data_IF_482708949881
#
_entry.id   IF_482708949881
#
_cell.length_a   1.000
_cell.length_b   1.000
_cell.length_c   1.000
_cell.angle_alpha   90.00
_cell.angle_beta   90.00
_cell.angle_gamma   90.00
#
_symmetry.space_group_name_H-M   'P 1'
#
loop_
_entity.id
_entity.type
_entity.pdbx_description
1 polymer ?
#
# COMPACT_ATOMS: atom_id res chain seq x y z
N UNK A 1 4.27 4.23 -19.66
CA UNK A 1 3.52 4.78 -20.32
C UNK A 1 3.94 5.56 -21.26
N UNK A 2 5.09 6.17 -21.44
CA UNK A 2 5.48 7.06 -22.50
C UNK A 2 6.43 6.08 -23.88
N UNK A 3 6.38 4.78 -23.71
CA UNK A 3 6.15 4.12 -24.92
C UNK A 3 5.12 3.63 -25.63
N UNK A 4 3.91 3.99 -25.26
CA UNK A 4 2.82 4.19 -25.73
C UNK A 4 2.29 5.84 -25.95
N UNK A 5 3.24 7.01 -25.77
CA UNK A 5 2.63 8.19 -26.46
C UNK A 5 1.80 8.69 -25.07
N UNK A 6 1.79 8.45 -24.14
CA UNK A 6 0.95 8.51 -22.48
C UNK A 6 2.27 9.60 -22.12
N UNK A 7 1.31 10.99 -21.49
CA UNK A 7 2.26 11.88 -20.57
C UNK A 7 2.08 11.04 -19.21
N UNK A 8 2.54 11.61 -18.25
CA UNK A 8 1.82 11.49 -16.74
C UNK A 8 2.54 12.50 -16.18
N UNK A 9 1.70 13.12 -15.24
CA UNK A 9 1.84 14.17 -14.84
C UNK A 9 2.25 14.09 -13.11
N UNK A 10 3.16 13.93 -12.56
CA UNK A 10 2.99 12.83 -10.87
C UNK A 10 2.72 14.65 -10.58
N UNK A 11 1.81 14.52 -9.19
CA UNK A 11 1.22 15.40 -8.29
C UNK A 11 1.37 14.51 -7.19
N UNK A 12 0.98 15.55 -5.76
CA UNK A 12 0.92 14.98 -4.54
C UNK A 12 -0.55 15.14 -4.17
N UNK A 13 -0.78 13.72 -3.98
CA UNK A 13 -2.45 13.02 -3.98
C UNK A 13 -2.88 14.14 -2.71
N UNK A 14 -2.27 14.47 -1.60
CA UNK A 14 -2.99 14.88 -0.43
C UNK A 14 -3.25 16.40 -0.47
N UNK A 15 -2.71 16.81 -1.88
CA UNK A 15 -3.14 18.98 -2.15
C UNK A 15 -4.08 18.49 -3.90
N UNK A 16 -5.62 18.53 -3.15
CA UNK A 16 -6.39 18.92 -4.01
C UNK A 16 -6.03 19.62 -5.02
N UNK A 17 -5.56 20.70 -5.15
CA UNK A 17 -5.00 22.02 -5.61
C UNK A 17 -4.58 21.63 -6.83
N UNK A 18 -3.19 21.19 -6.13
CA UNK A 18 -1.92 20.96 -7.35
C UNK A 18 -2.49 19.85 -8.40
N UNK A 19 -3.65 18.94 -7.82
CA UNK A 19 -4.53 17.91 -8.83
C UNK A 19 -4.86 18.77 -9.99
N UNK A 20 -5.42 19.58 -9.33
CA UNK A 20 -6.64 20.25 -10.00
C UNK A 20 -5.88 21.15 -11.43
N UNK A 21 -4.52 21.99 -10.83
CA UNK A 21 -3.86 22.97 -11.31
C UNK A 21 -2.89 21.92 -12.56
N UNK A 22 -3.05 20.61 -12.39
CA UNK A 22 -1.97 19.79 -13.42
C UNK A 22 -2.64 19.01 -14.59
N UNK A 23 -4.49 18.77 -13.93
CA UNK A 23 -5.74 19.04 -15.38
C UNK A 23 -5.43 19.97 -16.40
N UNK A 24 -5.50 19.00 -17.76
CA UNK A 24 -5.58 20.15 -18.90
C UNK A 24 -7.19 19.53 -19.64
N UNK A 25 -6.74 19.79 -21.31
CA UNK A 25 -7.65 18.82 -21.76
C UNK A 25 -7.90 17.73 -22.23
N UNK A 26 -6.51 17.13 -21.96
CA UNK A 26 -5.96 16.13 -22.48
C UNK A 26 -5.61 14.84 -21.18
N UNK A 27 -5.88 15.45 -20.35
CA UNK A 27 -6.43 14.25 -19.02
C UNK A 27 -7.42 13.58 -19.18
N UNK A 28 -7.35 12.11 -19.06
CA UNK A 28 -8.11 11.25 -19.30
C UNK A 28 -8.50 10.53 -18.22
N UNK A 29 -7.25 10.34 -17.29
CA UNK A 29 -6.77 9.47 -15.67
C UNK A 29 -6.59 10.09 -14.52
N UNK A 30 -6.57 10.20 -13.87
CA UNK A 30 -6.34 10.66 -12.20
C UNK A 30 -6.42 8.88 -11.41
N UNK A 31 -5.09 8.47 -11.33
CA UNK A 31 -4.27 7.48 -10.61
C UNK A 31 -3.47 8.12 -9.61
N UNK A 32 -4.52 7.04 -8.44
CA UNK A 32 -4.04 7.52 -6.90
C UNK A 32 -4.06 5.97 -6.50
N UNK A 33 -3.14 5.51 -5.02
CA UNK A 33 -3.08 4.79 -4.20
C UNK A 33 -4.54 4.87 -3.29
N UNK A 34 -4.78 4.37 -2.23
CA UNK A 34 -5.61 4.54 -0.98
C UNK A 34 -4.89 5.14 -0.30
N UNK A 35 -3.08 4.15 -0.22
CA UNK A 35 -2.23 4.64 0.81
C UNK A 35 -0.93 4.24 0.02
N UNK A 36 -0.24 5.31 0.31
CA UNK A 36 0.82 5.40 -0.90
C UNK A 36 1.87 4.73 -0.54
N UNK A 37 3.10 4.30 -0.89
CA UNK A 37 4.31 3.33 -0.75
C UNK A 37 5.54 4.35 -1.12
N UNK A 38 6.43 4.87 0.14
CA UNK A 38 6.60 3.93 1.01
C UNK A 38 6.25 4.81 2.55
N UNK A 39 5.26 6.45 2.17
CA UNK A 39 5.20 7.19 3.30
C UNK A 39 3.70 6.75 4.49
N UNK A 40 2.87 5.61 3.44
CA UNK A 40 1.59 5.80 3.89
C UNK A 40 0.96 6.94 4.25
N UNK A 41 0.85 7.65 3.46
CA UNK A 41 0.01 8.92 2.85
C UNK A 41 -1.65 8.60 2.55
N UNK A 42 -2.31 8.96 3.04
CA UNK A 42 -3.74 8.62 2.74
C UNK A 42 -4.17 9.38 1.85
N UNK A 43 -4.60 9.23 0.41
CA UNK A 43 -5.78 9.69 -0.64
C UNK A 43 -7.02 10.06 0.15
N UNK A 44 -7.40 11.36 -0.04
CA UNK A 44 -8.56 11.73 0.43
C UNK A 44 -9.44 12.07 -1.31
N UNK A 45 -9.99 10.26 -1.53
CA UNK A 45 -10.45 9.07 -2.82
C UNK A 45 -12.04 10.50 -2.66
N UNK A 46 -12.84 11.01 -1.33
CA UNK A 46 -13.86 11.82 -2.08
C UNK A 46 -13.46 12.83 -2.51
N UNK A 47 -12.44 13.90 -2.41
CA UNK A 47 -12.50 15.28 -3.00
C UNK A 47 -11.86 14.95 -4.13
N UNK A 48 -10.75 14.08 -4.49
CA UNK A 48 -10.40 13.79 -6.03
C UNK A 48 -11.22 13.28 -6.65
N UNK A 49 -12.37 12.29 -6.71
CA UNK A 49 -13.30 11.89 -7.41
C UNK A 49 -14.37 13.29 -7.83
N UNK A 50 -14.59 14.01 -6.54
CA UNK A 50 -15.14 14.98 -6.87
C UNK A 50 -14.66 15.93 -8.08
N UNK A 51 -13.44 15.92 -7.71
CA UNK A 51 -12.59 16.98 -9.55
C UNK A 51 -12.44 15.85 -10.10
N UNK A 52 -12.42 15.00 -10.25
CA UNK A 52 -12.35 14.06 -11.30
C UNK A 52 -13.73 13.94 -12.62
N UNK A 53 -14.60 13.89 -11.85
CA UNK A 53 -16.57 13.81 -12.20
C UNK A 53 -16.24 15.33 -12.60
N UNK A 54 -16.07 16.65 -11.75
CA UNK A 54 -16.31 17.86 -12.52
C UNK A 54 -15.84 18.34 -13.86
N UNK A 55 -14.70 17.18 -14.10
CA UNK A 55 -13.64 17.45 -15.41
C UNK A 55 -14.09 16.61 -16.48
N UNK A 56 -15.16 15.68 -16.14
CA UNK A 56 -15.20 14.26 -17.28
C UNK A 56 -14.01 13.16 -17.43
N UNK A 57 -13.05 13.38 -16.06
CA UNK A 57 -12.07 12.24 -15.86
C UNK A 57 -12.20 11.05 -15.21
N UNK A 58 -11.63 9.89 -15.66
CA UNK A 58 -11.89 8.60 -14.63
C UNK A 58 -10.85 8.38 -13.46
N UNK A 59 -11.01 8.51 -12.41
CA UNK A 59 -10.44 7.95 -11.20
C UNK A 59 -10.22 6.85 -11.15
N UNK A 60 -8.95 6.02 -11.25
CA UNK A 60 -8.08 4.77 -11.03
C UNK A 60 -7.54 5.07 -9.58
N UNK A 61 -8.27 4.20 -8.46
CA UNK A 61 -8.01 3.67 -7.56
C UNK A 61 -7.37 2.28 -6.94
N UNK A 62 -5.76 2.67 -6.76
CA UNK A 62 -4.88 1.27 -6.45
C UNK A 62 -5.37 1.01 -4.52
N UNK A 63 -5.94 -0.31 -4.52
CA UNK A 63 -5.95 -0.28 -3.41
C UNK A 63 -5.94 -1.56 -2.66
N UNK A 64 -4.46 -1.74 -3.43
CA UNK A 64 -3.34 -2.96 -3.19
C UNK A 64 -3.17 -2.83 -1.36
N UNK A 65 -3.18 -1.92 -0.96
CA UNK A 65 -2.60 -1.73 0.40
C UNK A 65 -3.40 -2.08 1.67
N UNK A 66 -4.76 -1.94 1.34
CA UNK A 66 -5.76 -1.58 2.31
C UNK A 66 -6.96 -1.89 1.52
N UNK A 67 -7.22 -3.83 1.16
CA UNK A 67 -8.48 -4.35 1.18
C UNK A 67 -9.03 -4.33 1.89
N UNK A 68 -10.59 -4.42 1.64
CA UNK A 68 -11.33 -4.05 2.92
C UNK A 68 -11.47 -2.89 3.51
N UNK A 69 -10.37 -2.54 4.13
CA UNK A 69 -10.29 -1.27 5.00
C UNK A 69 -10.69 0.01 4.19
N UNK A 70 -10.71 -0.22 3.06
CA UNK A 70 -11.12 0.92 1.76
C UNK A 70 -12.26 0.16 1.17
N UNK A 71 -13.39 1.33 1.00
CA UNK A 71 -14.55 0.80 -0.40
C UNK A 71 -14.13 1.98 -1.73
N UNK A 72 -13.21 1.91 -2.07
CA UNK A 72 -12.85 3.17 -3.36
C UNK A 72 -14.03 3.52 -4.06
N UNK A 73 -14.90 2.74 -4.60
CA UNK A 73 -16.01 2.82 -5.40
C UNK A 73 -16.61 3.78 -4.49
N UNK A 74 -17.23 3.13 -3.02
CA UNK A 74 -17.99 3.84 -2.56
C UNK A 74 -17.36 5.46 -2.42
N UNK A 75 -16.43 5.29 -2.07
CA UNK A 75 -16.26 7.01 -2.34
C UNK A 75 -15.92 7.65 -3.55
N UNK A 76 -16.15 6.82 -4.53
CA UNK A 76 -16.33 7.75 -5.79
C UNK A 76 -15.41 7.28 -6.67
N UNK A 77 -14.50 6.40 -6.90
CA UNK A 77 -13.57 5.73 -8.10
C UNK A 77 -14.12 5.15 -9.05
N UNK A 78 -14.33 5.49 -10.37
CA UNK A 78 -14.74 4.56 -11.40
C UNK A 78 -14.24 3.70 -11.60
N UNK A 79 -13.11 3.38 -11.16
CA UNK A 79 -11.84 1.86 -11.61
C UNK A 79 -11.18 1.84 -10.06
N UNK A 80 -11.61 0.21 -9.74
CA UNK A 80 -10.56 0.07 -8.75
C UNK A 80 -9.75 -1.23 -8.81
N UNK A 81 -8.43 -1.05 -8.43
CA UNK A 81 -7.08 -1.93 -8.42
C UNK A 81 -6.82 -2.93 -7.30
N UNK A 82 -6.67 -4.09 -7.69
CA UNK A 82 -5.87 -4.64 -6.83
C UNK A 82 -4.48 -5.61 -7.34
N UNK A 83 -3.95 -5.58 -6.32
CA UNK A 83 -2.62 -6.73 -6.80
C UNK A 83 -2.85 -7.63 -5.90
N UNK A 84 -3.72 -8.77 -6.96
CA UNK A 84 -3.77 -10.09 -6.02
C UNK A 84 -2.93 -10.87 -5.36
N UNK A 85 -1.69 -10.25 -5.97
CA UNK A 85 -0.34 -11.18 -5.37
C UNK A 85 -0.20 -10.41 -3.74
N UNK A 86 -1.08 -9.70 -2.87
CA UNK A 86 -0.77 -9.43 -1.54
C UNK A 86 -1.56 -9.60 -1.01
N UNK A 87 -2.09 -8.94 -0.40
CA UNK A 87 -2.66 -9.43 0.51
C UNK A 87 -3.72 -10.43 0.93
N UNK A 88 -4.74 -10.26 -0.47
CA UNK A 88 -5.76 -10.84 -1.29
C UNK A 88 -5.06 -12.15 -1.50
N UNK A 89 -4.40 -12.38 -1.88
CA UNK A 89 -3.54 -13.85 -1.86
C UNK A 89 -2.82 -14.10 -0.63
N UNK A 90 -2.04 -13.63 0.30
CA UNK A 90 -1.64 -13.86 1.48
C UNK A 90 -0.57 -14.49 1.29
N UNK A 91 -0.09 -15.42 0.72
CA UNK A 91 0.62 -16.97 0.17
C UNK A 91 1.80 -16.32 -0.45
N UNK A 92 2.50 -15.66 -0.74
CA UNK A 92 3.18 -14.97 -2.15
C UNK A 92 3.61 -16.41 -2.87
N UNK A 93 2.89 -17.09 -3.24
CA UNK A 93 2.95 -17.82 -4.09
C UNK A 93 2.38 -18.01 -5.53
N UNK A 94 1.59 -16.67 -5.74
CA UNK A 94 0.49 -16.51 -6.61
C UNK A 94 0.78 -15.01 -7.12
N UNK A 95 1.17 -14.80 -8.56
CA UNK A 95 1.14 -13.47 -9.45
C UNK A 95 -0.15 -13.29 -9.70
N UNK A 96 -0.84 -12.02 -9.42
CA UNK A 96 -2.53 -11.79 -10.45
C UNK A 96 -2.43 -10.49 -10.01
N UNK A 97 -3.58 -9.52 -10.81
CA UNK A 97 -4.40 -8.40 -10.47
C UNK A 97 -5.53 -8.82 -10.76
N UNK A 98 -6.61 -7.76 -10.26
CA UNK A 98 -7.97 -7.45 -10.52
C UNK A 98 -8.11 -6.17 -11.08
N UNK A 99 -9.23 -5.90 -11.55
CA UNK A 99 -9.68 -4.92 -12.08
C UNK A 99 -11.65 -5.15 -11.60
N UNK A 100 -11.59 -4.02 -10.79
CA UNK A 100 -13.23 -3.43 -10.33
C UNK A 100 -13.82 -2.22 -11.08
N UNK A 101 -15.17 -2.50 -11.81
CA UNK A 101 -15.66 -1.19 -12.52
C UNK A 101 -16.96 -1.56 -12.94
N UNK A 102 -17.86 -0.54 -12.95
CA UNK A 102 -19.37 -0.86 -13.85
C UNK A 102 -19.12 -2.10 -14.49
N UNK A 103 -20.28 -2.15 -15.03
CA UNK A 103 -20.44 -3.92 -16.16
C UNK A 103 -20.06 -2.86 -17.37
N UNK A 104 -20.44 -1.87 -17.83
CA UNK A 104 -20.08 -1.37 -19.29
C UNK A 104 -18.18 -1.01 -19.29
N UNK A 105 -17.85 -0.75 -18.66
CA UNK A 105 -16.00 -0.82 -18.62
C UNK A 105 -15.78 -2.28 -18.83
N UNK A 106 -15.96 -2.96 -17.77
CA UNK A 106 -15.31 -4.58 -17.68
C UNK A 106 -15.78 -5.16 -19.28
N UNK A 107 -17.11 -4.63 -19.61
CA UNK A 107 -17.51 -5.28 -21.21
C UNK A 107 -17.09 -4.56 -22.37
N UNK A 108 -16.23 -3.53 -22.58
CA UNK A 108 -15.62 -3.03 -23.23
C UNK A 108 -14.40 -2.90 -23.22
N UNK A 109 -13.64 -3.94 -22.12
CA UNK A 109 -12.18 -4.13 -21.88
C UNK A 109 -12.07 -5.95 -22.37
N UNK A 110 -13.15 -6.80 -22.31
CA UNK A 110 -13.43 -7.74 -22.97
C UNK A 110 -14.41 -8.17 -24.26
N UNK A 111 -14.37 -7.18 -25.12
CA UNK A 111 -14.77 -7.13 -26.27
C UNK A 111 -14.24 -7.46 -26.82
N UNK A 112 -14.76 -8.29 -27.91
CA UNK A 112 -13.59 -9.44 -28.65
C UNK A 112 -13.21 -8.80 -30.27
N UNK A 113 -13.91 -7.67 -30.57
CA UNK A 113 -13.04 -6.95 -31.67
C UNK A 113 -11.96 -5.52 -31.15
N UNK A 114 -12.38 -5.14 -29.86
CA UNK A 114 -12.04 -3.74 -29.66
C UNK A 114 -10.81 -3.58 -28.09
N UNK A 115 -11.63 -5.11 -27.40
CA UNK A 115 -11.31 -5.07 -25.92
C UNK A 115 -10.01 -5.21 -25.52
N UNK A 116 -9.24 -4.43 -24.41
CA UNK A 116 -8.09 -4.22 -24.65
C UNK A 116 -7.32 -6.11 -23.74
N UNK A 117 -8.48 -6.15 -22.93
CA UNK A 117 -8.08 -7.38 -22.70
C UNK A 117 -8.17 -8.85 -23.69
N UNK A 118 -9.26 -8.63 -24.35
CA UNK A 118 -9.32 -9.82 -25.43
C UNK A 118 -8.06 -9.62 -25.86
N UNK A 119 -7.35 -8.45 -26.47
CA UNK A 119 -6.08 -8.08 -27.58
C UNK A 119 -5.21 -8.83 -26.93
N UNK A 120 -5.10 -8.24 -25.92
CA UNK A 120 -3.56 -8.43 -25.27
C UNK A 120 -3.69 -10.04 -24.24
N UNK A 121 -4.94 -10.03 -23.97
CA UNK A 121 -4.52 -11.46 -23.48
C UNK A 121 -3.84 -11.92 -21.83
N UNK A 122 -4.39 -10.83 -21.33
CA UNK A 122 -3.56 -10.76 -19.85
C UNK A 122 -4.92 -11.86 -18.85
N UNK A 123 -5.03 -13.12 -19.52
CA UNK A 123 -6.23 -14.25 -18.47
C UNK A 123 -5.21 -14.74 -17.41
N UNK A 124 -6.02 -14.88 -16.03
CA UNK A 124 -5.47 -15.55 -15.22
C UNK A 124 -5.85 -17.20 -15.19
N UNK A 125 -4.97 -17.79 -15.50
CA UNK A 125 -5.64 -19.32 -15.32
C UNK A 125 -6.10 -20.26 -14.72
N UNK A 126 -7.21 -20.83 -14.69
CA UNK A 126 -7.30 -21.33 -13.69
C UNK A 126 -7.12 -22.04 -11.98
N UNK A 127 -6.18 -22.38 -12.29
CA UNK A 127 -5.28 -22.78 -10.55
C UNK A 127 -4.68 -21.91 -10.53
N UNK A 128 -4.31 -20.81 -10.32
CA UNK A 128 -4.37 -19.66 -9.93
C UNK A 128 -5.42 -19.23 -9.36
N UNK A 129 -6.20 -18.70 -10.61
CA UNK A 129 -7.50 -18.40 -9.69
C UNK A 129 -8.38 -19.36 -9.12
N UNK A 130 -8.16 -20.55 -9.29
CA UNK A 130 -8.98 -21.53 -7.76
C UNK A 130 -8.21 -21.26 -6.83
N UNK A 131 -6.78 -20.63 -6.47
CA UNK A 131 -5.69 -20.54 -5.09
C UNK A 131 -5.97 -19.57 -4.97
N UNK A 132 -6.41 -18.47 -5.60
CA UNK A 132 -6.49 -17.12 -4.82
C UNK A 132 -8.10 -16.85 -4.22
N UNK A 133 -8.88 -17.39 -5.03
CA UNK A 133 -10.20 -17.83 -4.41
C UNK A 133 -10.20 -18.36 -3.24
N UNK A 134 -9.40 -19.54 -2.71
CA UNK A 134 -9.33 -20.19 -1.47
C UNK A 134 -8.97 -19.40 -0.27
N UNK A 135 -7.62 -18.37 -1.11
CA UNK A 135 -7.39 -17.90 0.38
C UNK A 135 -8.11 -16.12 0.45
N UNK A 136 -8.97 -15.94 -0.65
CA UNK A 136 -9.96 -14.38 -0.33
C UNK A 136 -10.89 -15.46 0.44
N UNK A 137 -11.63 -16.59 0.97
CA UNK A 137 -12.50 -16.84 1.96
C UNK A 137 -11.85 -16.82 3.69
N UNK A 138 -10.65 -16.09 3.86
CA UNK A 138 -9.83 -15.94 4.92
C UNK A 138 -9.72 -14.36 4.92
N UNK A 139 -9.82 -13.25 3.81
CA UNK A 139 -9.04 -11.86 3.77
C UNK A 139 -9.64 -11.29 5.00
N UNK A 140 -10.84 -11.47 5.41
CA UNK A 140 -11.44 -10.67 6.58
C UNK A 140 -10.64 -10.52 7.80
N UNK A 141 -10.58 -11.94 7.90
CA UNK A 141 -9.98 -12.35 9.11
C UNK A 141 -8.66 -11.91 9.25
N UNK A 142 -7.33 -12.05 8.22
CA UNK A 142 -6.56 -11.98 7.83
C UNK A 142 -6.41 -10.21 7.86
N UNK A 143 -6.96 -9.58 7.44
CA UNK A 143 -7.27 -7.71 7.73
C UNK A 143 -7.25 -7.39 9.13
N UNK A 144 -7.61 -8.20 9.71
CA UNK A 144 -8.47 -7.46 11.01
C UNK A 144 -6.74 -7.97 11.67
N UNK A 145 -6.56 -9.33 11.59
CA UNK A 145 -5.06 -9.47 12.46
C UNK A 145 -3.47 -8.77 12.02
N UNK A 146 -4.11 -8.03 10.33
CA UNK A 146 -2.82 -7.41 10.49
C UNK A 146 -2.25 -6.20 11.09
N UNK A 147 -3.85 -5.69 11.23
CA UNK A 147 -4.39 -3.80 11.30
C UNK A 147 -3.91 -4.18 13.13
N UNK A 148 -4.79 -5.28 13.66
CA UNK A 148 -4.24 -5.49 15.06
C UNK A 148 -3.00 -5.23 15.28
N UNK A 149 -2.46 -6.08 14.35
CA UNK A 149 -0.56 -6.51 15.20
C UNK A 149 -0.46 -5.29 14.48
N UNK A 150 -0.84 -4.62 13.58
CA UNK A 150 0.21 -3.23 13.39
C UNK A 150 0.27 -1.85 14.21
N UNK A 151 -1.24 -2.32 14.42
CA UNK A 151 -1.76 -1.48 15.50
C UNK A 151 -0.93 -1.28 16.99
N UNK A 152 -0.96 -2.56 17.29
CA UNK A 152 0.11 -2.66 18.53
C UNK A 152 1.55 -2.42 18.17
N UNK A 153 2.56 -3.26 16.99
CA UNK A 153 3.79 -2.62 17.48
C UNK A 153 3.55 -0.83 17.30
N UNK A 154 3.03 -0.19 16.81
CA UNK A 154 2.66 1.44 16.33
C UNK A 154 2.94 2.30 17.44
N UNK A 155 2.03 1.65 18.62
CA UNK A 155 1.73 2.46 19.45
C UNK A 155 2.95 2.29 20.22
N UNK A 156 3.68 0.83 20.19
CA UNK A 156 4.46 0.30 21.26
C UNK A 156 6.36 1.16 21.12
N UNK A 157 6.00 0.93 19.65
CA UNK A 157 7.48 1.51 18.82
C UNK A 157 7.20 2.99 19.18
N UNK A 158 5.84 4.04 19.67
CA UNK A 158 6.07 5.59 19.37
C UNK A 158 6.19 5.86 20.66
N UNK A 159 5.74 4.74 21.71
CA UNK A 159 6.44 4.74 23.47
C UNK A 159 7.68 4.77 23.95
N UNK A 160 8.42 4.02 22.90
CA UNK A 160 9.53 3.75 23.08
C UNK A 160 10.25 5.04 22.24
N UNK A 161 9.92 6.10 21.68
CA UNK A 161 10.48 6.91 21.46
C UNK A 161 10.83 7.02 20.04
N UNK A 162 10.41 5.94 19.31
CA UNK A 162 10.78 6.03 17.36
C UNK A 162 10.05 6.70 16.76
N UNK A 163 10.47 7.66 15.77
CA UNK A 163 9.31 7.52 14.64
C UNK A 163 8.86 6.89 13.86
N UNK A 164 7.78 6.42 13.86
CA UNK A 164 7.01 5.88 13.49
C UNK A 164 5.75 6.38 12.60
N UNK A 165 5.44 5.93 10.76
CA UNK A 165 4.24 6.18 10.06
C UNK A 165 3.59 5.05 10.26
N UNK A 166 2.37 5.59 10.53
CA UNK A 166 1.18 4.29 10.88
C UNK A 166 -0.14 5.64 10.69
N UNK A 167 -1.15 5.37 9.83
CA UNK A 167 -2.00 6.03 9.70
C UNK A 167 -2.52 5.55 10.83
N UNK A 168 -3.01 4.18 11.48
CA UNK A 168 -4.09 4.48 12.75
C UNK A 168 -3.53 5.23 14.10
N UNK A 169 -2.21 5.66 13.92
CA UNK A 169 -1.45 6.93 15.35
C UNK A 169 -2.20 8.44 15.11
N UNK A 170 -2.83 8.34 16.38
CA UNK A 170 -3.68 10.17 15.91
C UNK A 170 -2.33 11.02 15.93
N UNK A 171 -1.26 10.92 16.02
CA UNK A 171 0.08 11.50 15.49
C UNK A 171 0.42 11.90 14.10
N UNK A 172 -0.50 10.96 12.88
CA UNK A 172 -0.72 10.96 11.49
C UNK A 172 -0.84 11.77 11.10
N UNK A 173 -1.16 12.94 10.10
CA UNK A 173 -0.88 13.84 9.22
C UNK A 173 -2.42 13.51 8.75
N UNK A 174 -2.76 12.63 8.51
CA UNK A 174 -4.37 11.84 7.85
C UNK A 174 -5.04 10.89 8.75
N UNK A 175 -4.81 10.97 9.91
CA UNK A 175 -5.29 10.17 10.89
C UNK A 175 -7.15 10.05 10.92
N UNK A 176 -7.44 11.47 10.60
CA UNK A 176 -8.99 12.07 11.11
C UNK A 176 -9.63 11.44 9.22
N UNK A 177 -8.80 11.74 8.57
CA UNK A 177 -9.36 11.41 6.88
C UNK A 177 -9.13 9.37 6.70
N UNK A 178 -8.34 9.56 6.97
CA UNK A 178 -8.39 7.74 7.33
C UNK A 178 -9.55 7.31 7.91
N UNK A 179 -9.88 8.02 9.32
CA UNK A 179 -10.62 7.18 10.24
C UNK A 179 -12.25 7.60 8.97
N UNK A 180 -12.23 8.75 8.09
CA UNK A 180 -13.61 9.18 7.67
C UNK A 180 -14.05 8.12 6.41
N UNK A 181 -13.26 7.91 6.18
CA UNK A 181 -13.22 6.85 4.70
C UNK A 181 -13.23 5.76 4.53
N UNK A 182 -12.25 4.92 5.81
CA UNK A 182 -11.82 3.48 6.01
C UNK A 182 -13.47 2.91 6.24
N UNK A 183 -13.23 1.44 6.39
CA UNK A 183 -14.92 0.58 6.22
C UNK A 183 -14.81 0.32 8.21
N UNK A 184 -15.89 -0.13 9.16
CA UNK A 184 -15.38 -0.04 10.08
C UNK A 184 -14.87 -1.53 10.53
N UNK A 185 -14.45 -2.09 11.27
CA UNK A 185 -14.46 -3.33 11.82
C UNK A 185 -12.97 -3.99 11.06
N UNK A 186 -11.98 -3.23 10.13
CA UNK A 186 -11.15 -4.06 9.55
C UNK A 186 -9.77 -3.27 10.21
N UNK A 187 -9.81 -2.01 11.26
CA UNK A 187 -8.45 -1.02 11.57
C UNK A 187 -8.03 -0.64 10.31
N UNK A 188 -6.95 0.05 10.19
CA UNK A 188 -5.77 0.57 10.00
C UNK A 188 -4.82 0.28 9.00
N UNK A 189 -5.04 -0.74 8.67
CA UNK A 189 -4.16 -1.90 7.49
C UNK A 189 -2.89 -2.34 8.19
N UNK A 190 -2.20 -3.32 7.84
CA UNK A 190 -1.09 -4.24 8.03
C UNK A 190 0.46 -3.42 7.85
N UNK A 191 0.37 -2.15 7.41
CA UNK A 191 1.51 -1.32 6.58
C UNK A 191 1.83 -0.16 7.98
N UNK A 192 3.48 -0.81 8.07
CA UNK A 192 3.95 0.33 9.18
C UNK A 192 5.80 0.63 8.45
N UNK A 193 5.62 1.98 8.70
CA UNK A 193 7.33 2.25 8.68
C UNK A 193 7.73 2.87 10.09
N UNK A 194 9.47 2.68 10.38
CA UNK A 194 9.63 3.73 11.21
C UNK A 194 11.14 3.60 10.28
N UNK A 195 11.55 4.69 11.08
CA UNK A 195 12.89 5.58 10.44
C UNK A 195 13.95 5.47 11.74
N UNK A 196 14.95 4.89 10.79
CA UNK A 196 16.21 4.19 11.87
C UNK A 196 17.30 5.35 11.57
N UNK A 197 17.40 6.49 11.15
CA UNK A 197 17.85 7.69 10.33
C UNK A 197 18.85 7.24 9.27
N UNK A 198 19.81 5.87 9.51
CA UNK A 198 20.44 6.12 8.20
C UNK A 198 20.31 4.65 7.89
N UNK A 199 20.99 4.44 6.59
CA UNK A 199 20.69 3.64 5.66
C UNK A 199 21.11 2.22 6.44
N UNK A 200 22.38 2.24 7.11
CA UNK A 200 23.40 0.95 7.67
C UNK A 200 22.90 0.38 8.61
N UNK A 201 21.78 1.54 9.47
CA UNK A 201 20.75 1.12 10.81
C UNK A 201 19.92 0.46 9.98
N UNK A 202 19.46 0.84 8.96
CA UNK A 202 18.27 -0.33 8.50
C UNK A 202 18.53 -0.87 8.02
N UNK A 203 19.75 -1.41 7.49
CA UNK A 203 20.00 -2.65 7.09
C UNK A 203 20.49 -4.17 7.86
N UNK A 204 21.40 -3.17 9.30
CA UNK A 204 21.84 -4.10 9.99
C UNK A 204 20.49 -4.48 10.92
N UNK A 205 19.15 -3.57 10.96
CA UNK A 205 18.44 -3.80 11.92
C UNK A 205 17.42 -5.31 11.02
N UNK A 206 17.45 -4.82 9.78
CA UNK A 206 16.73 -5.68 8.84
C UNK A 206 17.49 -7.10 8.89
N UNK A 207 18.52 -6.83 8.90
CA UNK A 207 19.40 -8.47 9.06
C UNK A 207 18.74 -9.07 10.33
N UNK A 208 19.11 -8.65 11.53
CA UNK A 208 19.23 -8.93 13.13
C UNK A 208 17.74 -9.63 12.89
N UNK A 209 16.93 -8.60 12.47
CA UNK A 209 15.23 -9.06 12.42
C UNK A 209 15.16 -10.49 11.46
N UNK A 210 15.56 -10.65 10.44
CA UNK A 210 16.05 -11.87 10.05
C UNK A 210 16.16 -12.97 10.63
N UNK A 211 17.32 -13.01 11.47
CA UNK A 211 18.45 -14.02 11.52
C UNK A 211 17.74 -14.23 13.22
N UNK A 212 16.79 -13.59 13.96
CA UNK A 212 15.68 -14.18 15.14
C UNK A 212 13.88 -14.10 14.54
N UNK A 213 14.16 -15.07 13.26
CA UNK A 213 13.22 -15.51 13.23
C UNK A 213 11.75 -14.23 12.65
N UNK A 214 11.98 -13.07 12.49
CA UNK A 214 10.79 -12.04 12.84
C UNK A 214 10.02 -11.65 11.74
N UNK A 215 11.07 -12.04 10.94
CA UNK A 215 10.23 -12.10 9.38
C UNK A 215 11.46 -12.06 8.30
N UNK A 216 11.07 -11.54 7.08
CA UNK A 216 12.04 -11.77 5.62
C UNK A 216 12.41 -10.50 5.12
N UNK A 217 13.39 -10.30 4.49
CA UNK A 217 13.81 -9.21 3.76
C UNK A 217 13.43 -9.34 2.77
N UNK A 218 11.89 -8.98 2.01
CA UNK A 218 11.26 -9.23 0.82
C UNK A 218 11.15 -7.32 0.34
N UNK A 219 11.04 -7.50 -0.75
CA UNK A 219 10.09 -5.73 -1.78
C UNK A 219 8.97 -6.62 -1.86
N UNK A 220 7.98 -7.01 -0.72
CA UNK A 220 6.85 -7.72 -1.09
C UNK A 220 6.17 -7.42 0.11
N UNK A 221 4.61 -7.26 0.38
CA UNK A 221 3.76 -6.91 1.58
C UNK A 221 2.89 -7.89 1.79
N UNK A 222 2.02 -8.20 2.61
CA UNK A 222 0.81 -8.82 2.45
C UNK A 222 0.85 -10.20 2.79
N UNK A 223 2.14 -10.53 3.00
CA UNK A 223 2.53 -11.83 3.49
C UNK A 223 1.72 -12.43 4.55
N UNK A 224 1.64 -13.59 4.78
CA UNK A 224 1.37 -14.29 6.42
C UNK A 224 1.86 -13.97 7.28
N UNK A 225 3.63 -14.04 6.85
CA UNK A 225 4.88 -13.78 7.37
C UNK A 225 4.95 -11.92 7.98
N UNK A 226 6.00 -11.83 8.48
CA UNK A 226 6.16 -10.57 8.56
C UNK A 226 7.50 -10.25 7.18
N UNK A 227 7.14 -9.25 6.03
CA UNK A 227 7.93 -8.78 5.82
C UNK A 227 9.20 -7.54 5.91
N UNK A 228 9.61 -6.83 5.58
CA UNK A 228 10.30 -5.61 5.77
C UNK A 228 11.60 -5.73 4.65
N UNK A 229 11.68 -4.26 4.42
CA UNK A 229 12.47 -3.57 3.51
C UNK A 229 12.94 -2.56 3.51
N UNK A 230 13.78 -1.41 2.80
CA UNK A 230 14.48 -0.06 2.85
C UNK A 230 14.01 0.04 1.01
N UNK A 231 12.69 1.16 0.88
CA UNK A 231 11.93 1.87 0.33
C UNK A 231 13.12 2.38 0.15
N UNK A 232 14.59 3.02 0.00
CA UNK A 232 14.92 3.83 -0.36
C UNK A 232 15.47 3.28 -1.51
N UNK A 233 16.18 2.24 -0.90
CA UNK A 233 17.02 0.97 -1.74
C UNK A 233 16.64 -0.09 -2.67
N UNK A 234 15.02 0.11 -2.67
CA UNK A 234 14.01 -1.16 -3.28
C UNK A 234 13.17 -0.18 -4.02
N UNK A 235 11.94 -0.14 -3.77
CA UNK A 235 11.30 0.80 -4.46
C UNK A 235 11.06 2.37 -5.20
N UNK A 236 11.66 3.09 -4.24
CA UNK A 236 12.17 4.12 -4.73
C UNK A 236 13.77 4.36 -5.39
N UNK A 237 13.97 3.17 -5.51
CA UNK A 237 16.00 3.72 -5.66
C UNK A 237 15.71 4.48 -7.31
N UNK A 238 14.70 4.37 -8.02
CA UNK A 238 15.00 5.09 -9.04
C UNK A 238 14.27 6.62 -8.79
N UNK A 239 14.25 6.90 -8.06
CA UNK A 239 14.09 8.15 -7.82
C UNK A 239 15.32 9.12 -7.24
N UNK A 240 15.43 10.52 -7.76
CA UNK A 240 16.66 10.97 -7.11
C UNK A 240 16.13 11.37 -5.74
N UNK A 241 18.11 11.08 -5.22
CA UNK A 241 18.22 11.31 -3.55
C UNK A 241 17.69 12.84 -3.14
N UNK A 242 17.88 13.67 -4.13
CA UNK A 242 17.47 14.93 -3.68
C UNK A 242 15.52 15.18 -3.39
N UNK A 243 15.00 14.58 -4.26
CA UNK A 243 13.40 14.04 -4.65
C UNK A 243 13.05 13.18 -3.48
N UNK A 244 13.81 12.03 -3.37
CA UNK A 244 13.64 11.45 -1.79
C UNK A 244 12.85 12.46 -1.29
N UNK A 245 14.26 13.11 -0.74
CA UNK A 245 15.24 14.17 0.42
C UNK A 245 13.64 14.65 0.62
N UNK A 246 12.38 15.64 -0.41
CA UNK A 246 12.10 16.58 -0.74
C UNK A 246 10.69 15.85 -0.23
N UNK A 247 10.71 14.74 -0.44
CA UNK A 247 9.30 13.68 -0.31
C UNK A 247 9.48 13.27 1.09
N UNK A 248 10.40 13.46 1.97
CA UNK A 248 10.52 12.54 3.48
C UNK A 248 10.80 11.33 3.50
N UNK A 249 11.42 11.09 2.40
CA UNK A 249 11.99 9.66 2.40
C UNK A 249 13.53 9.69 2.88
N UNK A 250 13.37 9.51 3.92
CA UNK A 250 14.68 9.36 4.11
C UNK A 250 15.55 7.46 4.17
N UNK A 251 16.73 7.70 3.97
CA UNK A 251 17.68 6.22 3.75
C UNK A 251 17.47 5.43 4.83
N UNK A 252 16.71 5.88 6.18
CA UNK A 252 16.80 5.32 7.19
C UNK A 252 15.55 4.42 7.27
N UNK A 253 14.61 4.79 6.71
CA UNK A 253 13.24 4.32 6.27
C UNK A 253 12.89 2.73 6.20
N UNK A 254 12.54 1.81 7.16
CA UNK A 254 12.10 0.69 7.32
C UNK A 254 10.92 0.77 6.96
N UNK A 255 10.25 -0.45 5.94
CA UNK A 255 8.62 -0.83 5.92
C UNK A 255 8.73 -1.93 6.09
N UNK A 256 7.64 -2.22 6.87
CA UNK A 256 7.36 -3.48 7.67
C UNK A 256 5.65 -3.82 7.35
N UNK A 257 5.63 -4.79 6.50
CA UNK A 257 4.14 -5.42 6.17
C UNK A 257 4.33 -6.39 7.59
N UNK A 258 3.42 -6.12 8.43
CA UNK A 258 3.37 -6.81 9.72
C UNK A 258 2.53 -8.28 9.05
N UNK A 259 2.94 -9.25 9.76
CA UNK A 259 2.09 -10.26 9.54
C UNK A 259 1.55 -10.85 10.19
N UNK A 260 0.44 -12.07 10.38
CA UNK A 260 -0.22 -12.79 11.16
C UNK A 260 -0.05 -13.50 12.56
N UNK A 261 0.74 -12.38 13.41
CA UNK A 261 1.30 -13.02 14.38
C UNK A 261 0.44 -13.30 15.58
N UNK A 262 0.20 -14.56 16.20
CA UNK A 262 -0.57 -14.50 17.49
C UNK A 262 -0.70 -13.71 18.86
N UNK A 263 1.56 -13.80 18.79
CA UNK A 263 1.92 -13.62 20.17
C UNK A 263 2.91 -12.30 19.97
N UNK A 264 1.93 -11.18 19.54
CA UNK A 264 2.71 -10.34 19.00
C UNK A 264 3.32 -9.02 20.19
N UNK A 265 3.12 -9.20 21.28
CA UNK A 265 3.74 -8.60 22.13
C UNK A 265 5.59 -9.67 22.83
N UNK A 266 5.35 -10.98 22.38
CA UNK A 266 6.83 -11.61 22.70
C UNK A 266 7.48 -10.83 20.84
N UNK A 267 7.21 -11.03 19.90
CA UNK A 267 7.20 -10.47 18.49
C UNK A 267 7.87 -8.77 18.93
N UNK A 268 7.09 -8.14 19.55
CA UNK A 268 7.25 -6.80 19.89
C UNK A 268 9.23 -6.59 20.78
N UNK A 269 8.71 -7.60 21.93
CA UNK A 269 10.07 -7.60 22.95
C UNK A 269 11.52 -7.71 21.86
N UNK A 270 10.85 -9.22 21.45
CA UNK A 270 12.15 -9.47 20.06
C UNK A 270 13.10 -8.30 19.41
N UNK A 271 11.76 -7.99 18.96
CA UNK A 271 12.00 -6.44 18.17
C UNK A 271 12.87 -5.05 18.85
N UNK A 272 12.43 -5.19 19.89
CA UNK A 272 13.19 -3.73 21.07
C UNK A 272 14.60 -4.60 20.86
N UNK A 273 14.96 -6.04 21.45
CA UNK A 273 16.39 -6.71 21.15
C UNK A 273 16.83 -6.59 20.62
N UNK A 274 16.39 -6.56 18.93
CA UNK A 274 17.46 -6.38 17.70
C UNK A 274 17.97 -4.89 17.40
N UNK A 275 16.60 -4.12 17.72
CA UNK A 275 16.75 -2.59 17.93
C UNK A 275 17.58 -1.91 18.57
N UNK A 276 17.85 -2.29 19.98
CA UNK A 276 19.02 -1.94 20.91
C UNK A 276 20.60 -2.30 20.90
N UNK A 277 20.58 -3.88 20.11
CA UNK A 277 21.50 -4.30 19.35
C UNK A 277 22.37 -3.43 18.60
N UNK A 278 21.47 -3.06 17.29
CA UNK A 278 21.83 -2.22 16.26
C UNK A 278 22.13 -0.70 16.00
N UNK A 279 21.65 -0.35 18.00
CA UNK A 279 21.49 1.74 18.12
C UNK A 279 20.69 1.92 17.64
N UNK A 280 19.54 1.46 17.03
CA UNK A 280 18.39 2.15 16.83
C UNK A 280 17.42 2.89 18.11
N UNK A 281 17.57 1.94 19.47
CA UNK A 281 17.54 2.29 21.08
C UNK A 281 18.24 2.38 22.04
#
# INVERSE_FOLDING_TARGET
LPKFKIKTTFVNTTNTKQIEDAITSRTKVIYCETMSNPLLEVSDIESISVLAKKHGIKLVVDNTFTPLVFSPALLGADIVIHSLTKFINGTSDTVGGVICSDEEFIGSMIDVNSGSSMLLGPVMDSMRAASILKNLRTLHLRMKKHSENAMYLANAFQKDGLRVIYPGLETHPQHKLMKKQMNEGFGFGGMLVIDTKTKEIANDLMEEMQNNNLGYLAVSLGFYKTLFSAPGLSTSSEIPEEERKEMGISDGLVRISIGLDDDIERTYHTMVECMKKVGVL
#
